data_IF_627970058354
#
_entry.id   IF_627970058354
#
_cell.length_a   1.000
_cell.length_b   1.000
_cell.length_c   1.000
_cell.angle_alpha   90.00
_cell.angle_beta   90.00
_cell.angle_gamma   90.00
#
_symmetry.space_group_name_H-M   'P 1'
#
loop_
_entity.id
_entity.type
_entity.pdbx_description
1 polymer ?
#
# COMPACT_ATOMS: atom_id res chain seq x y z
N UNK A 1 -8.41 -24.27 10.01
CA UNK A 1 -7.41 -23.11 9.36
C UNK A 1 -8.11 -22.53 9.55
N UNK A 2 -8.09 -20.88 10.00
CA UNK A 2 -8.94 -19.86 9.98
C UNK A 2 -8.78 -19.10 8.41
N UNK A 3 -10.16 -18.78 8.18
CA UNK A 3 -10.44 -18.49 6.69
C UNK A 3 -9.67 -17.13 6.63
N UNK A 4 -9.35 -16.93 5.30
CA UNK A 4 -8.71 -15.14 4.61
C UNK A 4 -9.51 -14.23 5.35
N UNK A 5 -11.20 -14.43 5.19
CA UNK A 5 -11.71 -13.28 5.48
C UNK A 5 -11.57 -12.94 7.10
N UNK A 6 -11.63 -14.56 8.12
CA UNK A 6 -11.94 -13.97 9.35
C UNK A 6 -9.96 -13.67 9.51
N UNK A 7 -9.05 -13.79 9.06
CA UNK A 7 -7.93 -13.08 9.10
C UNK A 7 -7.96 -11.88 9.28
N UNK A 8 -8.61 -11.16 7.72
CA UNK A 8 -8.56 -10.06 7.65
C UNK A 8 -9.24 -8.98 8.46
N UNK A 9 -10.43 -9.91 9.25
CA UNK A 9 -11.68 -9.14 10.20
C UNK A 9 -10.52 -8.59 11.38
N UNK A 10 -9.69 -9.67 11.50
CA UNK A 10 -8.94 -9.66 12.68
C UNK A 10 -7.71 -8.59 12.54
N UNK A 11 -7.24 -8.46 11.90
CA UNK A 11 -5.97 -7.57 11.33
C UNK A 11 -6.39 -6.36 11.10
N UNK A 12 -8.56 -6.09 10.57
CA UNK A 12 -8.48 -4.94 10.64
C UNK A 12 -9.11 -4.06 11.83
N UNK A 13 -9.18 -4.94 12.65
CA UNK A 13 -10.00 -4.21 14.13
C UNK A 13 -8.60 -4.41 14.93
N UNK A 14 -7.61 -5.00 14.50
CA UNK A 14 -6.31 -4.12 15.38
C UNK A 14 -5.95 -2.81 14.77
N UNK A 15 -5.68 -3.21 13.22
CA UNK A 15 -5.10 -2.03 12.88
C UNK A 15 -6.28 -0.48 13.21
N UNK A 16 -7.47 -0.54 13.59
CA UNK A 16 -8.20 -0.01 14.00
C UNK A 16 -7.99 0.24 15.23
N UNK A 17 -7.44 -0.26 16.45
CA UNK A 17 -7.54 -0.23 17.25
C UNK A 17 -6.15 0.31 17.40
N UNK A 18 -5.16 0.05 16.97
CA UNK A 18 -3.42 0.48 16.64
C UNK A 18 -3.27 1.91 16.57
N UNK A 19 -4.46 2.43 15.21
CA UNK A 19 -4.76 4.21 15.04
C UNK A 19 -5.45 5.20 16.10
N UNK A 20 -6.54 4.20 16.55
CA UNK A 20 -7.15 5.27 18.13
C UNK A 20 -5.85 5.15 19.00
N UNK A 21 -5.00 4.39 19.42
CA UNK A 21 -4.25 4.44 20.37
C UNK A 21 -3.09 5.63 20.25
N UNK A 22 -2.75 5.93 18.60
CA UNK A 22 -1.14 6.18 18.24
C UNK A 22 -2.27 7.57 18.35
N UNK A 23 -3.29 8.42 18.70
CA UNK A 23 -4.08 9.08 18.79
C UNK A 23 -3.15 9.86 19.79
N UNK A 24 -3.76 9.02 20.85
CA UNK A 24 -3.61 9.43 22.39
C UNK A 24 -1.95 9.24 22.74
N UNK A 25 -1.23 8.70 22.16
CA UNK A 25 0.47 8.65 22.02
C UNK A 25 0.61 9.81 20.79
N UNK A 26 -0.03 10.57 20.34
CA UNK A 26 0.58 11.67 19.61
C UNK A 26 1.62 11.04 18.69
N UNK A 27 1.29 9.99 18.27
CA UNK A 27 2.56 9.12 17.10
C UNK A 27 2.22 9.56 15.76
N UNK A 28 2.95 10.09 14.88
CA UNK A 28 2.80 10.26 13.56
C UNK A 28 2.82 9.15 12.73
N UNK A 29 1.81 8.66 12.95
CA UNK A 29 1.74 7.00 11.72
C UNK A 29 1.49 7.49 10.65
N UNK A 30 1.81 6.99 9.37
CA UNK A 30 1.18 7.07 7.76
C UNK A 30 1.03 5.66 7.55
N UNK A 31 -0.12 5.45 7.23
CA UNK A 31 -0.60 3.70 6.87
C UNK A 31 -0.20 3.64 4.80
N UNK A 32 0.86 2.75 4.85
CA UNK A 32 1.28 2.25 3.40
C UNK A 32 0.77 0.97 3.10
N UNK A 33 1.40 0.24 2.10
CA UNK A 33 0.69 -1.45 1.89
C UNK A 33 -0.50 -1.73 1.57
N UNK A 34 -1.13 -2.85 2.02
CA UNK A 34 -2.36 -3.04 1.48
C UNK A 34 -3.00 -2.25 1.66
N UNK A 35 -3.26 -2.07 2.87
CA UNK A 35 -4.59 -1.10 3.44
C UNK A 35 -4.69 0.25 2.84
N UNK A 36 -3.75 0.42 2.52
CA UNK A 36 -3.39 1.89 1.92
C UNK A 36 -4.34 2.17 0.88
N UNK A 37 -4.25 1.02 -0.09
CA UNK A 37 -3.83 0.41 -1.50
C UNK A 37 -5.92 0.52 -1.57
N UNK A 38 -6.45 -0.08 -0.27
CA UNK A 38 -7.95 -0.01 -0.36
C UNK A 38 -8.69 1.21 0.51
N UNK A 39 -7.88 2.41 0.63
CA UNK A 39 -8.25 3.92 0.81
C UNK A 39 -8.68 4.30 -0.66
N UNK A 40 -8.21 3.77 -1.86
CA UNK A 40 -8.05 4.81 -2.84
C UNK A 40 -9.01 3.52 -4.50
N UNK A 41 -8.92 2.18 -3.47
CA UNK A 41 -9.65 1.51 -4.50
C UNK A 41 -10.47 0.70 -3.78
N UNK A 42 -11.76 -0.21 -4.76
CA UNK A 42 -12.56 -1.43 -4.14
C UNK A 42 -11.67 -2.50 -3.72
N UNK A 43 -12.11 -3.05 -2.56
CA UNK A 43 -10.92 -4.10 -1.91
C UNK A 43 -11.64 -5.22 -2.97
N UNK A 44 -10.16 -5.73 -3.62
CA UNK A 44 -9.57 -6.71 -4.30
C UNK A 44 -9.21 -7.95 -4.26
N UNK A 45 -8.12 -7.79 -2.62
CA UNK A 45 -6.97 -8.72 -2.56
C UNK A 45 -7.50 -8.67 -0.97
N UNK A 46 -7.04 -9.73 -0.41
CA UNK A 46 -7.11 -10.28 0.92
C UNK A 46 -5.32 -9.60 1.47
N UNK A 47 -5.47 -9.01 2.59
CA UNK A 47 -4.22 -8.39 3.06
C UNK A 47 -4.69 -8.42 4.87
N UNK A 48 -3.22 -8.59 5.24
CA UNK A 48 -3.78 -8.60 6.80
C UNK A 48 -2.20 -8.25 7.59
N UNK A 49 -1.12 -7.91 6.56
CA UNK A 49 0.12 -6.93 6.87
C UNK A 49 -0.58 -5.42 7.61
N UNK A 50 0.48 -4.97 8.53
CA UNK A 50 0.19 -3.35 8.79
C UNK A 50 1.20 -2.80 8.48
N UNK A 51 1.06 -1.97 7.53
CA UNK A 51 2.79 -1.49 6.78
C UNK A 51 2.47 0.00 7.22
N UNK A 52 3.54 0.77 7.98
CA UNK A 52 3.56 2.31 8.06
C UNK A 52 4.77 2.84 8.47
N UNK A 53 4.21 4.26 7.89
CA UNK A 53 5.68 4.91 7.73
C UNK A 53 5.88 5.58 9.31
N UNK A 54 6.49 6.14 9.95
CA UNK A 54 6.95 6.93 10.61
C UNK A 54 8.02 8.07 10.73
N UNK A 55 8.56 8.81 11.89
CA UNK A 55 9.82 9.68 11.84
C UNK A 55 10.88 9.53 12.78
N UNK A 56 11.76 9.21 12.78
CA UNK A 56 12.71 9.26 13.47
C UNK A 56 12.58 9.48 15.30
N UNK A 57 12.07 10.72 15.24
CA UNK A 57 12.16 11.68 16.53
C UNK A 57 11.10 10.85 17.23
N UNK A 58 9.91 9.71 16.79
CA UNK A 58 8.72 9.53 17.56
C UNK A 58 9.41 7.64 17.96
N UNK A 59 11.23 7.19 17.62
CA UNK A 59 11.17 5.80 18.06
C UNK A 59 11.04 5.32 19.17
N UNK A 60 11.50 6.12 20.22
CA UNK A 60 11.28 5.68 21.32
C UNK A 60 10.14 5.84 22.06
N UNK A 61 9.29 6.31 21.79
CA UNK A 61 8.03 6.26 22.15
C UNK A 61 7.19 5.54 21.41
N UNK A 62 7.56 5.41 20.18
CA UNK A 62 7.23 3.74 18.92
C UNK A 62 6.78 2.64 19.75
N UNK A 63 8.20 2.58 20.25
CA UNK A 63 9.11 1.11 21.17
C UNK A 63 7.98 1.05 22.67
N UNK A 64 7.65 2.22 23.31
CA UNK A 64 6.50 1.84 24.54
C UNK A 64 4.85 1.78 23.67
N UNK A 65 4.96 2.36 22.93
CA UNK A 65 3.50 1.85 22.41
C UNK A 65 3.44 0.85 21.98
N UNK A 66 4.46 0.41 20.94
CA UNK A 66 4.16 -1.26 20.61
C UNK A 66 3.96 -2.50 21.75
N UNK A 67 5.09 -2.27 22.78
CA UNK A 67 4.98 -2.68 24.21
C UNK A 67 3.18 -2.66 24.64
N UNK A 68 3.02 -1.77 24.82
CA UNK A 68 1.48 -1.20 25.47
C UNK A 68 0.18 -1.82 24.63
N UNK A 69 0.56 -2.06 23.13
CA UNK A 69 -0.11 -2.56 22.49
C UNK A 69 0.07 -4.09 21.92
N UNK A 70 1.02 -4.98 22.95
CA UNK A 70 1.49 -6.05 22.98
C UNK A 70 1.90 -6.58 21.97
N UNK A 71 3.10 -6.32 21.11
CA UNK A 71 3.89 -6.39 19.66
C UNK A 71 5.31 -6.79 20.97
N UNK A 72 5.42 -7.68 20.02
CA UNK A 72 6.79 -8.30 20.62
C UNK A 72 7.27 -7.47 19.31
N UNK A 73 8.60 -7.04 19.15
CA UNK A 73 8.85 -6.15 18.22
C UNK A 73 10.44 -6.20 18.16
N UNK A 74 11.47 -5.96 16.85
CA UNK A 74 12.54 -6.05 16.70
C UNK A 74 12.67 -4.91 15.84
N UNK A 75 14.09 -3.74 15.95
CA UNK A 75 14.42 -2.67 15.23
C UNK A 75 15.94 -2.41 14.23
N UNK A 76 15.82 -1.91 13.21
CA UNK A 76 17.20 -1.80 12.77
C UNK A 76 17.18 0.03 12.71
N UNK A 77 17.93 0.26 11.98
CA UNK A 77 18.44 2.00 11.82
C UNK A 77 17.37 2.32 11.55
N UNK A 78 16.49 2.15 9.92
CA UNK A 78 15.71 2.38 9.32
C UNK A 78 14.15 1.94 9.15
N UNK A 79 13.93 0.54 9.95
CA UNK A 79 12.64 0.10 10.23
C UNK A 79 12.36 -0.40 11.27
N UNK A 80 11.38 -0.48 12.11
CA UNK A 80 10.98 -1.50 13.37
C UNK A 80 9.81 -2.40 12.96
N UNK A 81 9.72 -3.42 13.29
CA UNK A 81 9.09 -4.72 12.68
C UNK A 81 8.46 -5.32 13.96
N UNK A 82 7.04 -5.44 14.46
CA UNK A 82 6.30 -5.94 15.35
C UNK A 82 5.40 -7.50 14.51
N UNK A 83 5.68 -8.25 15.81
CA UNK A 83 4.25 -9.25 15.55
C UNK A 83 3.44 -9.70 16.64
N UNK A 84 2.25 -9.69 16.97
CA UNK A 84 1.44 -10.42 17.64
C UNK A 84 0.23 -11.19 17.74
N UNK A 85 0.32 -12.19 18.38
CA UNK A 85 -0.77 -13.57 17.88
C UNK A 85 -2.24 -12.97 18.63
N UNK A 86 -2.91 -12.75 17.58
CA UNK A 86 -4.28 -12.39 18.22
C UNK A 86 -5.38 -13.71 17.90
N UNK A 87 -5.93 -14.89 18.58
CA UNK A 87 -6.10 -15.94 18.54
C UNK A 87 -5.29 -16.80 18.34
N UNK A 88 -5.45 -17.22 17.40
CA UNK A 88 -4.42 -18.71 16.88
C UNK A 88 -4.09 -18.02 15.14
N UNK A 89 -3.73 -16.77 15.27
CA UNK A 89 -3.38 -15.89 14.15
C UNK A 89 -2.15 -14.96 14.00
N UNK A 90 -1.36 -14.92 13.52
CA UNK A 90 -0.48 -13.66 13.85
C UNK A 90 -0.42 -12.73 13.10
N UNK A 91 -0.89 -11.29 13.34
CA UNK A 91 -0.66 -9.96 12.58
C UNK A 91 1.06 -9.72 12.86
N UNK A 92 1.37 -8.93 11.84
CA UNK A 92 2.62 -8.61 11.32
C UNK A 92 2.64 -6.97 10.89
N UNK A 93 3.23 -6.62 12.09
CA UNK A 93 3.68 -5.10 11.68
C UNK A 93 5.01 -4.72 11.13
N UNK A 94 4.85 -3.59 9.92
CA UNK A 94 6.13 -3.14 9.42
C UNK A 94 5.86 -1.50 9.49
N UNK A 95 7.19 -0.73 10.57
CA UNK A 95 7.16 0.47 9.79
C UNK A 95 8.44 1.04 9.35
N UNK A 96 8.51 1.36 8.21
CA UNK A 96 9.34 2.53 7.73
C UNK A 96 9.72 3.63 8.34
N UNK A 97 11.56 4.16 8.44
CA UNK A 97 12.01 4.74 9.08
C UNK A 97 12.87 5.55 8.22
N UNK A 98 12.09 7.05 7.69
CA UNK A 98 13.00 7.91 6.51
C UNK A 98 12.83 7.33 5.34
N UNK A 99 12.84 5.85 5.10
CA UNK A 99 12.83 5.31 3.92
C UNK A 99 12.41 3.66 3.64
N UNK A 100 11.31 3.65 2.59
CA UNK A 100 10.75 2.50 2.64
C UNK A 100 11.89 1.64 2.01
N UNK A 101 12.32 0.56 1.84
CA UNK A 101 13.08 -0.27 1.84
C UNK A 101 12.69 -1.84 0.89
N UNK A 102 12.19 -1.72 -0.04
CA UNK A 102 12.44 -3.43 -1.24
C UNK A 102 13.24 -4.04 -1.03
N UNK A 103 13.20 -4.56 0.09
CA UNK A 103 14.41 -6.18 -0.24
C UNK A 103 14.70 -6.47 -1.58
N UNK A 104 13.51 -6.75 -2.53
CA UNK A 104 13.43 -7.55 -3.63
C UNK A 104 14.72 -7.09 -4.68
N UNK A 105 14.58 -5.56 -4.97
CA UNK A 105 15.02 -4.74 -5.74
C UNK A 105 16.61 -3.96 -5.22
N UNK A 106 16.46 -4.03 -4.01
CA UNK A 106 17.63 -2.88 -2.91
C UNK A 106 16.99 -1.71 -3.34
N UNK A 107 16.00 -1.00 -4.04
CA UNK A 107 15.82 0.11 -3.92
C UNK A 107 15.04 0.88 -2.64
N UNK A 108 15.61 2.30 -2.36
CA UNK A 108 14.87 2.68 -1.34
C UNK A 108 14.29 3.64 -1.79
N UNK A 109 12.61 3.67 -1.21
CA UNK A 109 12.02 4.98 -1.39
C UNK A 109 12.21 6.12 -0.55
N UNK A 110 13.08 6.91 -0.26
CA UNK A 110 12.62 8.18 0.39
C UNK A 110 11.67 8.94 1.10
N UNK A 111 11.40 8.90 2.37
CA UNK A 111 9.87 9.71 2.94
C UNK A 111 10.46 11.09 3.36
N UNK A 112 10.05 11.86 2.64
CA UNK A 112 10.34 13.17 2.94
C UNK A 112 9.54 14.26 3.94
N UNK A 113 9.67 15.11 4.30
CA UNK A 113 8.85 15.60 5.10
C UNK A 113 7.06 16.29 4.33
N UNK A 114 7.45 16.21 2.90
CA UNK A 114 6.06 16.77 2.01
C UNK A 114 5.39 15.32 2.02
N UNK A 115 6.03 13.97 1.88
CA UNK A 115 5.28 12.65 2.14
C UNK A 115 4.61 13.19 3.33
N UNK A 116 4.66 13.05 4.48
CA UNK A 116 3.81 13.16 5.82
C UNK A 116 2.92 14.49 5.36
N UNK A 117 3.30 15.84 5.21
CA UNK A 117 2.62 16.55 4.89
C UNK A 117 0.98 16.68 3.95
N UNK A 118 1.70 16.00 3.11
CA UNK A 118 0.77 15.73 1.58
C UNK A 118 -0.29 14.12 1.78
N UNK A 119 0.22 13.16 3.04
CA UNK A 119 -0.70 12.55 3.82
C UNK A 119 -2.08 13.07 3.91
N UNK A 120 -3.24 11.73 3.79
CA UNK A 120 -4.50 12.36 4.40
C UNK A 120 -5.56 11.39 5.07
N UNK A 121 -6.49 11.96 6.01
CA UNK A 121 -7.15 10.83 6.28
C UNK A 121 -8.22 10.46 5.68
N UNK A 122 -8.81 9.53 5.24
CA UNK A 122 -9.49 8.39 4.10
C UNK A 122 -10.04 7.00 5.20
N UNK A 123 -10.67 6.99 4.88
CA UNK A 123 -11.68 5.63 5.36
C UNK A 123 -11.30 4.52 4.58
N UNK A 124 -11.22 3.57 5.20
CA UNK A 124 -10.98 2.08 5.13
C UNK A 124 -12.10 1.57 5.04
N UNK A 125 -12.21 0.54 3.94
CA UNK A 125 -13.74 -0.23 4.33
C UNK A 125 -13.30 -1.69 4.29
N UNK A 126 -14.08 -2.54 4.59
CA UNK A 126 -14.13 -4.23 4.24
C UNK A 126 -15.24 -4.23 4.61
N UNK A 127 -15.42 -5.43 3.74
CA UNK A 127 -16.88 -6.34 3.88
C UNK A 127 -16.72 -7.56 3.90
N UNK A 128 -17.36 -8.28 4.99
CA UNK A 128 -17.42 -9.35 5.15
C UNK A 128 -18.75 -10.21 5.04
N UNK A 129 -19.27 -11.47 5.62
CA UNK A 129 -20.23 -12.25 4.91
C UNK A 129 -21.52 -11.37 5.40
N UNK A 130 -22.75 -11.86 5.16
CA UNK A 130 -24.08 -11.72 5.72
C UNK A 130 -24.27 -9.55 5.86
N UNK A 131 -23.66 -9.03 5.14
CA UNK A 131 -24.04 -7.27 5.25
C UNK A 131 -22.90 -6.85 6.32
N UNK A 132 -22.24 -7.27 6.69
CA UNK A 132 -21.59 -6.76 8.31
C UNK A 132 -20.29 -6.08 7.35
N UNK A 133 -19.47 -4.94 7.84
CA UNK A 133 -18.64 -4.12 7.33
C UNK A 133 -18.08 -3.79 8.27
N UNK A 134 -16.69 -3.73 8.28
CA UNK A 134 -15.51 -2.98 9.63
C UNK A 134 -14.84 -1.52 8.74
N UNK A 135 -15.05 -0.22 9.41
CA UNK A 135 -14.53 0.94 9.03
C UNK A 135 -13.88 1.40 9.82
N UNK A 136 -12.45 1.80 9.23
CA UNK A 136 -11.55 2.72 10.38
C UNK A 136 -11.22 4.21 9.39
N UNK A 137 -10.54 5.49 9.83
CA UNK A 137 -10.03 6.09 9.53
C UNK A 137 -8.86 6.41 9.61
N UNK A 138 -7.99 6.42 9.07
CA UNK A 138 -6.46 6.63 8.83
C UNK A 138 -6.04 7.51 8.04
N UNK A 139 -4.38 8.18 8.48
CA UNK A 139 -3.47 9.00 8.10
C UNK A 139 -3.36 7.89 6.98
N UNK A 140 -3.58 8.45 5.31
CA UNK A 140 -2.91 7.40 4.31
C UNK A 140 -1.93 7.94 3.64
N UNK A 141 -0.78 7.63 3.20
CA UNK A 141 0.29 8.48 2.14
C UNK A 141 -0.19 8.57 0.84
N UNK A 142 -0.26 9.55 0.08
CA UNK A 142 -0.24 10.08 -1.06
C UNK A 142 -0.46 8.79 -2.31
N UNK A 143 -1.53 8.93 -2.79
CA UNK A 143 -1.82 8.25 -4.00
C UNK A 143 0.11 7.84 -5.27
N UNK A 144 0.29 8.83 -5.57
CA UNK A 144 1.82 8.66 -6.33
C UNK A 144 2.58 8.58 -5.26
N UNK A 145 2.60 8.52 -4.02
CA UNK A 145 3.77 7.74 -3.19
C UNK A 145 3.18 6.03 -3.63
N UNK A 146 2.38 5.72 -3.22
CA UNK A 146 1.63 4.69 -2.91
C UNK A 146 2.27 4.29 -4.19
N UNK A 147 1.73 4.63 -5.67
CA UNK A 147 1.92 4.00 -7.01
C UNK A 147 3.17 3.48 -7.04
N UNK A 148 4.53 4.72 -6.79
CA UNK A 148 5.70 4.90 -6.53
C UNK A 148 6.43 3.32 -6.62
N UNK A 149 5.90 3.13 -5.08
CA UNK A 149 6.55 1.87 -3.72
C UNK A 149 5.56 1.05 -4.23
N UNK A 150 4.61 0.69 -5.03
CA UNK A 150 4.43 -0.53 -5.68
C UNK A 150 4.82 -0.70 -7.06
N UNK A 151 5.19 0.28 -7.89
CA UNK A 151 5.66 -0.04 -9.04
C UNK A 151 7.36 -0.40 -9.11
N UNK A 152 7.64 0.28 -7.76
CA UNK A 152 9.51 -0.39 -7.54
C UNK A 152 9.28 -1.98 -7.71
N UNK A 153 9.19 -2.91 -6.59
CA UNK A 153 8.95 -4.18 -6.32
C UNK A 153 8.27 -5.09 -8.00
N UNK A 154 7.06 -4.17 -8.10
CA UNK A 154 6.55 -4.90 -8.99
C UNK A 154 6.18 -6.48 -9.13
N UNK A 155 5.78 -7.03 -7.58
CA UNK A 155 5.26 -8.48 -7.79
C UNK A 155 4.05 -8.84 -7.87
N UNK A 156 3.56 -9.82 -8.23
CA UNK A 156 2.38 -10.03 -8.15
C UNK A 156 1.25 -9.52 -7.77
N UNK A 157 1.45 -9.18 -6.36
CA UNK A 157 0.79 -8.85 -5.73
C UNK A 157 0.49 -7.04 -5.82
N UNK A 158 1.64 -6.61 -6.20
CA UNK A 158 1.81 -4.95 -6.90
C UNK A 158 1.38 -5.06 -7.62
N UNK A 159 1.63 -5.92 -8.59
CA UNK A 159 0.88 -5.52 -9.76
C UNK A 159 -0.74 -5.29 -10.11
N UNK A 160 -1.27 -6.07 -9.17
CA UNK A 160 -2.79 -6.03 -9.10
C UNK A 160 -2.97 -4.87 -8.20
N UNK A 161 -2.33 -4.37 -7.22
CA UNK A 161 -2.33 -2.66 -6.59
C UNK A 161 -2.22 -2.09 -7.79
N UNK A 162 -1.33 -1.57 -8.30
CA UNK A 162 -1.10 -0.61 -9.85
C UNK A 162 -2.01 -0.88 -10.45
N UNK A 163 -2.65 -2.35 -10.87
CA UNK A 163 -3.99 -1.74 -12.19
C UNK A 163 -5.04 -1.33 -11.28
N UNK A 164 -5.58 -1.50 -10.02
CA UNK A 164 -6.59 -1.25 -9.01
C UNK A 164 -6.48 0.70 -8.85
N UNK A 165 -5.23 1.21 -8.19
CA UNK A 165 -5.21 2.68 -8.43
C UNK A 165 -5.25 2.95 -9.78
N UNK A 166 -4.77 2.21 -10.66
CA UNK A 166 -4.97 2.86 -12.21
C UNK A 166 -6.25 3.10 -12.73
N UNK A 167 -6.71 2.32 -12.37
CA UNK A 167 -8.39 1.70 -13.00
C UNK A 167 -9.47 3.06 -11.98
N UNK A 168 -9.28 2.64 -10.40
CA UNK A 168 -10.33 3.18 -9.65
C UNK A 168 -9.50 4.51 -9.32
N UNK A 169 -8.82 5.21 -9.25
CA UNK A 169 -8.06 6.23 -8.76
C UNK A 169 -7.60 6.92 -9.07
N UNK A 170 -7.04 6.73 -11.00
CA UNK A 170 -6.40 7.69 -11.62
C UNK A 170 -6.46 8.91 -11.69
N UNK A 171 -7.58 9.65 -11.77
CA UNK A 171 -8.21 10.81 -11.53
C UNK A 171 -7.70 11.99 -10.72
N UNK A 172 -7.32 10.89 -9.42
CA UNK A 172 -6.92 11.43 -7.71
C UNK A 172 -5.51 11.86 -8.18
N UNK A 173 -4.34 11.10 -9.23
CA UNK A 173 -2.94 10.95 -8.94
C UNK A 173 -2.97 12.57 -9.62
N UNK A 174 -1.78 13.54 -9.27
CA UNK A 174 -1.51 14.32 -9.56
C UNK A 174 -0.15 14.55 -10.01
N UNK A 175 -0.06 14.76 -11.51
CA UNK A 175 1.08 14.43 -12.38
C UNK A 175 2.30 14.99 -12.04
N UNK A 176 2.04 16.65 -11.53
CA UNK A 176 3.46 17.50 -11.04
C UNK A 176 4.40 16.53 -9.83
N UNK A 177 3.19 16.16 -8.94
CA UNK A 177 3.37 15.97 -8.10
C UNK A 177 4.23 14.31 -8.18
N UNK A 178 3.68 13.38 -8.51
CA UNK A 178 4.31 12.43 -8.99
C UNK A 178 5.98 12.80 -10.07
N UNK A 179 5.98 13.47 -11.18
CA UNK A 179 7.04 14.13 -11.55
C UNK A 179 7.94 14.21 -10.82
N UNK A 180 7.64 15.19 -9.96
CA UNK A 180 8.51 15.88 -8.68
C UNK A 180 9.04 14.83 -8.04
N UNK A 181 8.41 13.72 -7.46
CA UNK A 181 8.96 12.38 -6.67
C UNK A 181 9.94 11.47 -7.24
N UNK A 182 9.19 11.03 -8.32
CA UNK A 182 10.13 10.16 -9.19
C UNK A 182 11.47 11.28 -9.03
N UNK A 183 11.42 12.43 -9.70
CA UNK A 183 13.11 13.13 -10.26
C UNK A 183 14.04 13.24 -9.02
N UNK A 184 13.27 13.84 -7.52
CA UNK A 184 13.68 13.63 -6.59
C UNK A 184 14.37 12.69 -5.76
N UNK A 185 13.78 11.21 -5.83
CA UNK A 185 14.21 10.26 -6.09
C UNK A 185 15.32 9.45 -6.84
N UNK A 186 15.40 10.17 -8.04
CA UNK A 186 16.40 9.59 -8.66
C UNK A 186 15.22 8.46 -8.96
N UNK A 187 14.64 8.17 -9.39
CA UNK A 187 13.90 6.60 -9.90
C UNK A 187 13.06 6.82 -11.09
N UNK A 188 13.49 7.63 -12.04
CA UNK A 188 12.62 7.99 -13.33
C UNK A 188 13.28 6.67 -14.77
N UNK A 189 14.56 6.14 -14.23
CA UNK A 189 14.50 5.09 -15.41
C UNK A 189 13.88 3.53 -14.64
N UNK A 190 13.78 3.43 -13.73
CA UNK A 190 13.38 2.42 -13.00
C UNK A 190 11.68 2.27 -12.96
N UNK A 191 11.08 3.26 -13.03
CA UNK A 191 9.69 3.81 -12.68
C UNK A 191 9.15 3.71 -14.36
N UNK A 192 9.69 3.70 -15.06
CA UNK A 192 9.65 3.92 -16.62
C UNK A 192 9.81 2.41 -16.89
N UNK A 193 10.80 1.86 -16.86
CA UNK A 193 10.97 0.49 -16.68
C UNK A 193 9.76 -0.57 -16.49
N UNK A 194 9.25 -0.11 -15.65
CA UNK A 194 8.38 -0.83 -14.82
C UNK A 194 6.45 -0.33 -15.42
N UNK A 195 6.58 0.79 -16.02
CA UNK A 195 5.30 1.14 -16.92
C UNK A 195 5.49 1.05 -17.59
N UNK A 196 6.55 0.69 -18.76
CA UNK A 196 6.47 0.19 -20.02
C UNK A 196 6.48 -1.54 -19.94
N UNK A 197 7.00 -2.09 -19.07
CA UNK A 197 6.51 -4.13 -18.58
C UNK A 197 5.01 -3.96 -18.42
N UNK A 198 4.51 -2.86 -18.01
CA UNK A 198 2.95 -3.03 -17.28
C UNK A 198 2.45 -2.74 -18.49
N UNK A 199 2.34 -1.57 -19.60
CA UNK A 199 1.67 -1.37 -20.63
C UNK A 199 1.91 -2.42 -21.40
N UNK A 200 2.97 -3.12 -21.66
CA UNK A 200 3.13 -4.44 -22.73
C UNK A 200 2.50 -5.62 -22.31
N UNK A 201 2.27 -5.56 -20.92
CA UNK A 201 1.27 -6.98 -20.35
C UNK A 201 -0.23 -7.02 -20.30
N UNK A 202 -0.26 -5.38 -20.78
CA UNK A 202 -1.91 -4.92 -21.29
C UNK A 202 -2.11 -6.06 -22.37
N UNK A 203 -1.19 -6.10 -23.19
CA UNK A 203 -1.38 -6.60 -24.67
C UNK A 203 -1.81 -8.09 -24.07
N UNK A 204 -1.11 -9.15 -22.96
CA UNK A 204 -1.47 -9.82 -22.93
C UNK A 204 -2.82 -10.00 -21.14
N UNK A 205 -3.76 -10.07 -21.83
CA UNK A 205 -5.21 -9.92 -21.02
C UNK A 205 -5.42 -11.41 -19.97
N UNK A 206 -5.04 -11.99 -20.40
CA UNK A 206 -5.24 -13.37 -20.01
C UNK A 206 -4.26 -14.34 -19.01
N UNK A 207 -2.88 -13.42 -19.10
CA UNK A 207 -1.61 -13.01 -18.22
C UNK A 207 -2.39 -12.43 -16.61
N UNK A 208 -2.49 -11.04 -17.31
CA UNK A 208 -3.34 -10.08 -15.97
C UNK A 208 -4.25 -11.29 -15.42
N UNK A 209 -5.63 -11.60 -15.89
CA UNK A 209 -6.56 -12.48 -15.23
C UNK A 209 -6.22 -13.41 -14.59
N UNK A 210 -4.89 -14.22 -15.05
CA UNK A 210 -4.79 -15.22 -14.18
C UNK A 210 -3.93 -15.08 -13.04
N UNK A 211 -3.21 -13.80 -12.89
CA UNK A 211 -2.12 -13.36 -12.15
C UNK A 211 -3.07 -12.70 -11.07
N UNK A 212 -4.28 -11.78 -11.07
CA UNK A 212 -5.33 -11.36 -10.73
C UNK A 212 -5.50 -12.58 -9.41
N UNK A 213 -6.40 -13.72 -10.64
CA UNK A 213 -6.89 -14.70 -9.87
C UNK A 213 -5.76 -15.62 -9.00
N UNK A 214 -4.83 -15.67 -9.13
CA UNK A 214 -3.69 -16.40 -8.11
C UNK A 214 -3.45 -15.69 -6.63
N UNK A 215 -3.59 -14.25 -6.94
CA UNK A 215 -3.61 -13.42 -5.99
C UNK A 215 -4.50 -13.07 -4.61
N UNK A 216 -6.13 -12.88 -5.28
CA UNK A 216 -7.18 -12.27 -4.90
C UNK A 216 -8.03 -13.56 -4.66
N UNK A 217 -7.85 -15.09 -5.59
CA UNK A 217 -8.68 -16.44 -5.44
C UNK A 217 -9.94 -15.66 -6.12
N UNK A 218 -10.10 -15.02 -6.59
CA UNK A 218 -11.01 -14.51 -7.54
C UNK A 218 -11.49 -14.73 -8.95
N UNK A 219 -12.22 -14.97 -9.51
CA UNK A 219 -13.06 -14.88 -11.17
C UNK A 219 -12.84 -13.55 -11.33
N UNK A 220 -12.07 -12.72 -11.12
CA UNK A 220 -12.24 -11.18 -12.00
C UNK A 220 -11.62 -11.30 -13.45
N UNK A 221 -12.31 -10.67 -13.87
CA UNK A 221 -11.77 -10.85 -15.45
C UNK A 221 -12.36 -9.24 -15.79
N UNK A 222 -10.55 -8.78 -16.23
CA UNK A 222 -10.69 -7.52 -16.62
C UNK A 222 -11.53 -7.24 -18.13
N UNK A 223 -12.13 -6.84 -18.20
CA UNK A 223 -12.90 -6.38 -19.20
C UNK A 223 -12.05 -5.32 -20.45
N UNK A 224 -13.06 -5.94 -21.97
CA UNK A 224 -11.80 -5.31 -23.15
C UNK A 224 -12.04 -3.42 -22.63
N UNK A 225 -13.09 -2.76 -22.16
CA UNK A 225 -12.61 -1.25 -21.82
C UNK A 225 -12.17 -1.17 -20.61
N UNK A 226 -12.15 -1.70 -19.63
CA UNK A 226 -11.34 -1.43 -18.43
C UNK A 226 -9.29 -1.59 -19.42
N UNK A 227 -9.30 -2.51 -19.91
CA UNK A 227 -8.10 -2.72 -20.67
C UNK A 227 -7.63 -1.31 -21.47
N UNK A 228 -8.60 -1.23 -22.43
CA UNK A 228 -8.54 0.17 -23.61
C UNK A 228 -7.96 1.64 -22.35
N UNK A 229 -8.86 1.50 -21.46
CA UNK A 229 -8.52 2.50 -20.32
C UNK A 229 -7.03 2.37 -19.64
N UNK A 230 -6.99 1.04 -18.96
CA UNK A 230 -5.39 1.13 -18.38
C UNK A 230 -4.98 1.43 -19.26
N UNK A 231 -4.73 1.06 -20.60
CA UNK A 231 -3.43 1.51 -21.88
C UNK A 231 -3.24 3.05 -21.74
N UNK A 232 -4.52 3.91 -21.89
CA UNK A 232 -4.46 5.08 -21.91
C UNK A 232 -3.79 5.54 -20.66
N UNK A 233 -4.47 5.40 -19.81
CA UNK A 233 -3.58 5.77 -18.44
C UNK A 233 -2.27 5.47 -17.98
N UNK A 234 -1.75 4.28 -18.47
CA UNK A 234 -0.35 4.05 -18.24
C UNK A 234 0.49 5.10 -19.58
N UNK A 235 -0.14 4.95 -20.17
CA UNK A 235 0.53 5.88 -21.81
C UNK A 235 0.57 7.44 -21.05
N UNK A 236 -0.62 7.80 -20.50
CA UNK A 236 -0.84 9.13 -20.07
C UNK A 236 0.53 9.56 -18.83
N UNK A 237 0.75 8.45 -18.05
CA UNK A 237 1.40 8.57 -16.90
C UNK A 237 3.57 8.08 -17.32
N UNK A 238 3.60 7.68 -18.47
CA UNK A 238 4.53 7.53 -18.93
C UNK A 238 4.92 8.71 -19.72
N UNK A 239 4.19 9.62 -20.40
CA UNK A 239 4.18 11.09 -20.85
C UNK A 239 4.68 12.01 -19.45
N UNK A 240 4.14 11.80 -18.68
CA UNK A 240 3.91 12.75 -17.71
C UNK A 240 5.58 12.45 -16.79
N UNK A 241 6.24 10.96 -16.84
CA UNK A 241 7.25 10.57 -16.25
C UNK A 241 8.45 11.16 -17.81
N UNK A 242 8.64 11.74 -18.78
CA UNK A 242 9.16 11.76 -19.98
C UNK A 242 9.56 13.05 -20.00
N UNK A 243 8.65 13.59 -19.42
CA UNK A 243 8.73 15.67 -19.82
C UNK A 243 10.35 15.87 -18.56
#
# INVERSE_FOLDING_TARGET
>A
MTSNTELERISLQDLKKLVEEAKEWTLKLVLIGGYAIRAYTKPRRFTKDLDFVTIREGLGQMKGFLHHMNYEYKSGEFWLSGSKKLNETWIDLHMSIDKVHDITTGYDYPVTPNFFKSSQKRKITAYFEENSYLSLQAQICPIEDLLIMKLIPMRDKDLVDVIALILDSHDQINPSRLYQIIHEANLRPHINSRLTTLFLQTKRKERINQTWRNITGTEYRISHSEITSLKKRIKKLMETIAK
#
